data_IF_720878297756
#
_entry.id   IF_720878297756
#
_cell.length_a   1.000
_cell.length_b   1.000
_cell.length_c   1.000
_cell.angle_alpha   90.00
_cell.angle_beta   90.00
_cell.angle_gamma   90.00
#
_symmetry.space_group_name_H-M   'P 1'
#
loop_
_entity.id
_entity.type
_entity.pdbx_description
1 polymer ?
#
# COMPACT_ATOMS: atom_id res chain seq x y z
N UNK A 1 -5.23 -14.23 -3.54
CA UNK A 1 -5.06 -12.92 -2.88
C UNK A 1 -5.62 -12.46 -1.73
N UNK A 2 -5.64 -12.12 -0.98
CA UNK A 2 -6.30 -11.43 0.63
C UNK A 2 -6.08 -10.13 0.81
N UNK A 3 -6.77 -9.01 1.00
CA UNK A 3 -6.79 -7.58 1.46
C UNK A 3 -7.67 -7.61 2.55
N UNK A 4 -6.64 -6.91 3.61
CA UNK A 4 -7.30 -6.63 5.33
C UNK A 4 -6.73 -5.44 5.60
N UNK A 5 -7.81 -4.70 6.21
CA UNK A 5 -7.83 -3.66 7.11
C UNK A 5 -7.42 -3.78 7.97
N UNK A 6 -8.02 -2.88 9.87
CA UNK A 6 -8.52 -3.20 10.68
C UNK A 6 -9.93 -3.30 11.08
N UNK A 7 -10.71 -3.85 10.06
CA UNK A 7 -11.99 -3.80 10.14
C UNK A 7 -12.93 -5.06 9.34
N UNK A 8 -12.14 -5.81 8.14
CA UNK A 8 -12.40 -6.26 7.31
C UNK A 8 -11.02 -7.30 6.73
N UNK A 9 -11.57 -8.49 6.25
CA UNK A 9 -10.72 -9.67 5.26
C UNK A 9 -11.75 -9.40 3.81
N UNK A 10 -10.88 -9.09 3.00
CA UNK A 10 -11.42 -9.22 1.64
C UNK A 10 -10.81 -10.50 0.81
N UNK A 11 -11.62 -11.59 0.37
CA UNK A 11 -10.98 -12.83 -0.08
C UNK A 11 -10.87 -12.20 -1.97
N UNK A 12 -9.91 -12.36 -2.18
CA UNK A 12 -9.65 -11.97 -3.42
C UNK A 12 -10.60 -10.64 -4.24
N UNK A 13 -10.24 -9.80 -3.94
CA UNK A 13 -10.39 -8.27 -4.03
C UNK A 13 -10.65 -8.16 -5.58
N UNK A 14 -11.76 -7.54 -5.98
CA UNK A 14 -11.49 -6.64 -7.23
C UNK A 14 -11.16 -5.28 -7.32
N UNK A 15 -10.66 -4.93 -8.71
CA UNK A 15 -9.78 -3.28 -8.55
C UNK A 15 -10.83 -2.66 -7.68
N UNK A 16 -12.35 -2.65 -7.54
CA UNK A 16 -12.73 -1.83 -6.98
C UNK A 16 -12.87 -1.80 -5.58
N UNK A 17 -13.03 -3.24 -5.62
CA UNK A 17 -12.84 -3.35 -3.71
C UNK A 17 -11.23 -2.55 -3.01
N UNK A 18 -10.45 -3.30 -4.06
CA UNK A 18 -9.05 -2.82 -3.57
C UNK A 18 -8.92 -0.62 -3.84
N UNK A 19 -9.35 -0.64 -4.29
CA UNK A 19 -9.89 0.87 -4.05
C UNK A 19 -10.41 1.51 -2.79
N UNK A 20 -11.71 0.75 -2.74
CA UNK A 20 -12.80 1.12 -1.55
C UNK A 20 -11.91 0.77 -0.03
N UNK A 21 -11.24 -0.23 -0.32
CA UNK A 21 -10.78 -0.84 1.04
C UNK A 21 -9.43 0.71 1.38
N UNK A 22 -8.49 0.94 0.32
CA UNK A 22 -7.80 2.23 0.30
C UNK A 22 -8.38 3.34 0.77
N UNK A 23 -9.63 3.40 0.02
CA UNK A 23 -10.11 4.81 0.09
C UNK A 23 -10.95 5.26 1.86
N UNK A 24 -11.04 4.06 2.17
CA UNK A 24 -11.63 3.78 3.41
C UNK A 24 -10.27 3.99 4.53
N UNK A 25 -9.28 4.00 4.52
CA UNK A 25 -8.18 4.21 5.21
C UNK A 25 -8.33 5.55 5.91
N UNK A 26 -8.02 5.51 7.32
CA UNK A 26 -8.35 6.62 8.42
C UNK A 26 -7.28 6.51 9.66
N UNK A 27 -7.53 7.38 10.01
CA UNK A 27 -6.37 7.74 11.38
C UNK A 27 -6.76 6.44 12.77
N UNK A 28 -7.89 5.46 12.56
CA UNK A 28 -8.14 4.77 13.29
C UNK A 28 -7.88 3.23 12.96
N UNK A 29 -7.66 3.26 11.03
CA UNK A 29 -7.47 2.40 10.37
C UNK A 29 -6.48 2.42 8.95
N UNK A 30 -5.18 2.97 9.87
CA UNK A 30 -3.90 3.54 8.76
C UNK A 30 -3.24 2.75 7.98
N UNK A 31 -3.55 1.34 7.84
CA UNK A 31 -3.14 0.44 7.28
C UNK A 31 -3.90 -0.47 6.21
N UNK A 32 -3.65 -1.04 5.26
CA UNK A 32 -4.02 -2.08 4.24
C UNK A 32 -2.96 -2.65 4.18
N UNK A 33 -3.20 -4.32 3.92
CA UNK A 33 -2.53 -5.54 3.71
C UNK A 33 -3.23 -5.90 2.77
N UNK A 34 -2.38 -6.16 1.69
CA UNK A 34 -2.68 -7.16 0.57
C UNK A 34 -1.70 -8.46 0.26
N UNK A 35 -2.08 -9.51 0.80
CA UNK A 35 -1.42 -10.76 0.38
C UNK A 35 -1.90 -11.77 -0.81
N UNK A 36 -0.32 -12.53 -1.50
CA UNK A 36 -0.75 -13.40 -2.43
C UNK A 36 -0.53 -14.64 -1.55
N UNK A 37 -1.46 -15.31 -0.99
CA UNK A 37 -1.72 -16.35 -0.25
C UNK A 37 -1.17 -17.74 -1.74
N UNK A 38 0.33 -18.29 -1.36
CA UNK A 38 0.10 -19.45 -2.64
C UNK A 38 1.85 -19.29 -2.24
N UNK A 39 2.49 -18.20 -1.66
CA UNK A 39 4.09 -18.22 -1.13
C UNK A 39 4.63 -19.48 -0.69
N UNK A 40 5.57 -20.44 -0.70
CA UNK A 40 6.10 -21.15 0.15
C UNK A 40 5.84 -21.05 1.82
N UNK A 41 6.25 -19.26 2.31
CA UNK A 41 6.20 -19.25 3.55
C UNK A 41 4.45 -17.72 3.08
N UNK A 42 3.59 -17.87 5.17
CA UNK A 42 2.64 -16.74 4.58
C UNK A 42 3.56 -15.37 4.65
N UNK A 43 3.28 -14.55 4.62
CA UNK A 43 3.72 -13.14 4.21
C UNK A 43 5.09 -12.64 3.46
N UNK A 44 5.39 -13.98 2.69
CA UNK A 44 6.72 -13.47 1.80
C UNK A 44 6.54 -12.65 0.94
N UNK A 45 5.10 -12.18 0.13
CA UNK A 45 4.47 -12.02 -1.05
C UNK A 45 3.33 -10.84 -0.48
N UNK A 46 3.35 -9.77 0.03
CA UNK A 46 2.61 -8.87 0.23
C UNK A 46 2.94 -7.36 -0.01
N UNK A 47 1.64 -6.81 -0.19
CA UNK A 47 2.31 -4.83 -0.04
C UNK A 47 1.45 -4.57 0.74
N UNK A 48 1.90 -3.88 1.38
CA UNK A 48 0.95 -2.87 2.39
C UNK A 48 1.28 -1.50 1.91
N UNK A 49 -0.08 -0.90 2.66
CA UNK A 49 -0.04 0.86 2.56
C UNK A 49 -0.30 1.06 4.06
N UNK A 50 0.68 2.03 4.22
CA UNK A 50 -0.08 2.52 5.62
C UNK A 50 -0.23 4.50 5.20
N UNK A 51 -1.08 5.11 6.32
CA UNK A 51 -0.92 6.33 6.31
C UNK A 51 0.62 6.95 7.32
N UNK A 52 1.34 8.01 6.51
CA UNK A 52 1.96 8.41 7.49
C UNK A 52 1.60 9.08 9.01
N UNK A 53 1.81 9.12 9.32
CA UNK A 53 0.62 9.88 10.85
C UNK A 53 2.02 10.77 11.81
N UNK A 54 2.93 10.97 10.82
CA UNK A 54 3.73 12.08 11.04
C UNK A 54 3.97 13.20 10.21
N UNK A 55 2.76 13.29 9.38
CA UNK A 55 2.23 14.53 8.47
C UNK A 55 1.22 15.02 8.85
N UNK A 56 1.18 16.34 9.30
CA UNK A 56 -0.43 16.95 9.39
C UNK A 56 -1.19 16.97 8.39
N UNK A 57 -2.19 16.35 8.61
CA UNK A 57 -3.37 16.20 7.11
C UNK A 57 -3.80 17.83 6.67
N UNK A 58 -3.47 18.85 7.30
CA UNK A 58 -3.65 20.09 6.65
C UNK A 58 -2.21 20.35 5.63
N UNK A 59 -1.35 19.89 5.48
CA UNK A 59 -0.16 19.99 4.90
C UNK A 59 0.03 18.78 3.52
N UNK A 60 -0.96 17.86 3.82
CA UNK A 60 -1.53 17.22 2.66
C UNK A 60 -1.45 15.22 2.97
N UNK A 61 -1.90 15.04 1.63
CA UNK A 61 -1.59 13.48 2.21
C UNK A 61 0.07 12.67 2.03
N UNK A 62 0.33 11.60 3.00
CA UNK A 62 1.79 11.22 3.13
C UNK A 62 0.91 9.34 3.50
N UNK A 63 1.52 8.62 2.25
CA UNK A 63 1.34 7.45 2.09
C UNK A 63 2.92 6.62 2.63
N UNK A 64 3.02 5.89 3.41
CA UNK A 64 4.08 4.69 3.20
C UNK A 64 3.84 3.56 2.51
N UNK A 65 4.17 2.80 1.38
CA UNK A 65 4.31 1.79 0.43
C UNK A 65 5.50 0.59 1.01
N UNK A 66 5.17 -0.70 1.42
CA UNK A 66 5.84 -1.32 1.73
C UNK A 66 5.43 -2.79 0.73
N UNK A 67 6.60 -3.64 0.26
CA UNK A 67 6.64 -4.94 -0.35
C UNK A 67 7.29 -5.67 -0.15
N UNK A 68 6.85 -7.06 -0.34
CA UNK A 68 7.90 -7.84 0.21
C UNK A 68 7.70 -9.00 -1.69
N UNK A 69 8.76 -9.27 -1.67
CA UNK A 69 8.75 -10.00 -2.61
C UNK A 69 9.62 -11.85 -2.70
N UNK A 70 9.50 -12.49 -1.65
CA UNK A 70 9.62 -13.88 -1.37
C UNK A 70 10.39 -13.10 0.61
N UNK A 71 11.51 -13.39 0.16
CA UNK A 71 11.98 -13.39 1.72
C UNK A 71 12.33 -12.33 2.45
N UNK A 72 12.80 -12.07 3.24
CA UNK A 72 13.52 -10.71 4.00
C UNK A 72 14.41 -9.94 3.43
N UNK A 73 15.49 -10.08 2.55
CA UNK A 73 16.28 -9.56 1.52
C UNK A 73 15.50 -8.75 0.61
N UNK A 74 14.38 -9.48 0.22
CA UNK A 74 13.46 -8.62 -0.92
C UNK A 74 12.27 -7.86 -0.26
N UNK A 75 12.64 -7.24 0.81
CA UNK A 75 11.99 -6.17 1.08
C UNK A 75 12.10 -4.83 0.51
N UNK A 76 11.16 -4.13 0.37
CA UNK A 76 11.67 -2.31 -0.14
C UNK A 76 10.23 -1.68 0.52
N UNK A 77 10.69 -0.09 0.62
CA UNK A 77 9.86 0.72 1.01
C UNK A 77 9.45 2.02 0.21
N UNK A 78 8.35 2.42 -0.06
CA UNK A 78 8.67 4.41 -0.36
C UNK A 78 7.44 4.93 -0.01
N UNK A 79 7.90 6.09 0.02
CA UNK A 79 6.75 6.65 0.56
C UNK A 79 6.57 7.65 -0.66
N UNK A 80 4.98 8.19 -0.75
CA UNK A 80 4.69 9.75 -1.76
C UNK A 80 3.48 10.19 -1.21
N UNK A 81 3.44 11.41 -1.23
CA UNK A 81 2.89 12.68 -0.97
C UNK A 81 2.44 13.57 -1.94
N UNK A 82 1.35 13.97 -1.38
CA UNK A 82 0.67 15.39 -2.21
C UNK A 82 0.50 16.44 -1.01
N UNK A 83 -0.07 17.95 -1.92
CA UNK A 83 -0.44 18.71 -0.81
C UNK A 83 -1.36 19.59 -0.79
N UNK A 84 -2.33 18.42 -1.51
CA UNK A 84 -3.87 18.43 -1.58
C UNK A 84 -4.38 18.27 0.22
N UNK A 85 -5.66 18.75 0.30
CA UNK A 85 -5.97 18.90 1.75
C UNK A 85 -6.63 17.67 1.42
N UNK A 86 -6.52 17.00 3.07
CA UNK A 86 -7.19 15.65 3.46
C UNK A 86 -8.81 15.49 3.31
N UNK A 87 -9.45 16.45 2.99
CA UNK A 87 -10.78 16.41 2.77
C UNK A 87 -11.05 16.47 1.20
N UNK A 88 -10.36 16.51 0.57
CA UNK A 88 -10.31 16.97 -0.87
C UNK A 88 -10.59 15.56 -1.58
N UNK A 89 -11.15 15.37 -2.84
CA UNK A 89 -11.55 14.47 -3.51
C UNK A 89 -10.28 13.74 -4.71
N UNK A 90 -9.79 14.75 -4.80
CA UNK A 90 -8.10 14.35 -5.54
C UNK A 90 -7.07 14.42 -4.83
N UNK A 91 -6.25 13.40 -4.45
CA UNK A 91 -5.07 13.11 -4.01
C UNK A 91 -4.47 12.35 -5.16
N UNK A 92 -3.34 12.94 -6.32
CA UNK A 92 -2.09 12.25 -6.73
C UNK A 92 -1.62 11.22 -5.99
N UNK A 93 -1.34 11.52 -4.75
CA UNK A 93 -0.88 10.30 -3.87
C UNK A 93 -1.38 8.87 -3.74
N UNK A 94 -2.42 9.53 -3.48
CA UNK A 94 -3.91 8.17 -3.29
C UNK A 94 -3.95 7.65 -4.74
N UNK A 95 -4.10 8.39 -5.94
CA UNK A 95 -4.15 7.88 -7.23
C UNK A 95 -2.66 6.87 -7.62
N UNK A 96 -1.87 7.29 -7.05
CA UNK A 96 -0.56 6.78 -7.13
C UNK A 96 -0.58 5.21 -6.38
N UNK A 97 -0.66 5.39 -5.15
CA UNK A 97 -1.15 4.50 -3.80
C UNK A 97 -1.92 3.01 -4.96
N UNK A 98 -3.30 3.54 -4.94
CA UNK A 98 -4.13 2.98 -5.52
C UNK A 98 -4.00 1.82 -7.09
N UNK A 99 -3.09 2.67 -7.65
CA UNK A 99 -2.45 2.13 -9.02
C UNK A 99 -1.35 1.42 -8.76
N UNK A 100 -0.49 1.47 -8.29
CA UNK A 100 0.71 0.20 -7.57
C UNK A 100 0.04 -0.84 -6.73
N UNK A 101 -0.79 -0.42 -6.08
CA UNK A 101 -1.48 -1.57 -5.15
C UNK A 101 -2.08 -2.64 -6.24
N UNK A 102 -3.17 -1.89 -6.81
CA UNK A 102 -4.14 -2.92 -7.92
C UNK A 102 -3.34 -3.67 -9.40
N UNK A 103 -1.98 -2.66 -9.64
CA UNK A 103 -0.94 -3.13 -10.80
C UNK A 103 -0.07 -4.51 -10.08
N UNK A 104 0.67 -3.74 -8.63
CA UNK A 104 0.96 -5.50 -7.92
C UNK A 104 -0.12 -6.01 -8.13
N UNK A 105 -1.10 -6.32 -7.33
CA UNK A 105 -2.42 -7.11 -7.16
C UNK A 105 -2.61 -7.85 -8.37
N UNK A 106 -2.70 -7.28 -9.40
CA UNK A 106 -2.96 -7.83 -11.07
C UNK A 106 -1.51 -8.49 -11.82
N UNK A 107 -1.10 -8.63 -10.83
CA UNK A 107 0.76 -8.64 -11.64
C UNK A 107 0.68 -7.96 -13.28
N UNK A 108 0.44 -6.81 -13.20
CA UNK A 108 0.80 -6.16 -13.80
C UNK A 108 2.18 -4.97 -13.76
N UNK A 109 2.81 -5.34 -14.87
CA UNK A 109 4.10 -4.38 -15.04
C UNK A 109 4.05 -2.65 -14.49
N UNK A 110 4.81 -2.18 -14.41
CA UNK A 110 5.25 -0.75 -13.82
C UNK A 110 5.44 -0.63 -12.34
N UNK A 111 4.49 -0.95 -11.41
CA UNK A 111 4.38 -0.90 -10.10
C UNK A 111 5.73 -0.94 -9.75
N UNK A 112 6.51 -1.79 -10.08
CA UNK A 112 8.36 -1.31 -9.80
C UNK A 112 9.08 0.11 -9.83
N UNK A 113 8.54 0.98 -10.95
CA UNK A 113 9.36 2.25 -11.21
C UNK A 113 8.35 3.41 -10.95
N UNK A 114 7.12 2.84 -10.75
CA UNK A 114 6.33 3.78 -9.98
C UNK A 114 6.75 4.51 -9.37
N UNK A 115 7.20 3.78 -8.01
CA UNK A 115 7.65 4.81 -7.05
C UNK A 115 9.35 4.30 -6.68
N UNK A 116 9.51 5.75 -5.91
CA UNK A 116 11.40 5.49 -5.71
C UNK A 116 11.55 4.46 -4.48
N UNK A 117 10.84 3.25 -4.78
CA UNK A 117 11.46 2.15 -3.81
C UNK A 117 12.96 1.56 -3.30
N UNK A 118 13.34 1.70 -2.10
CA UNK A 118 14.30 1.66 -1.62
C UNK A 118 14.34 0.02 -0.44
N UNK A 119 15.52 -0.35 -1.05
CA UNK A 119 15.44 -1.89 0.00
C UNK A 119 15.30 -1.39 1.62
N UNK A 120 14.95 -2.33 2.32
CA UNK A 120 14.72 -2.37 4.13
C UNK A 120 15.78 -3.29 4.09
N UNK A 121 16.66 -2.64 5.21
CA UNK A 121 17.57 -3.73 5.12
C UNK A 121 17.48 -3.28 7.36
N UNK A 122 17.37 -4.63 7.75
CA UNK A 122 17.23 -4.89 9.13
C UNK A 122 18.38 -4.99 9.90
N UNK A 123 18.71 -4.28 10.13
CA UNK A 123 20.21 -4.93 10.90
C UNK A 123 19.95 -5.56 12.07
N UNK A 124 20.32 -6.62 12.11
CA UNK A 124 20.05 -8.06 12.81
C UNK A 124 20.98 -8.47 13.88
#
# INVERSE_FOLDING_TARGET
MVATDSDRTVENPSRTQLHDILADMSFNAPFVIVDRLGGPEPGDYYIQVHLDEDVDPADGHSYIIEFRDGGPDAHFRATTSDDAPWDSVCSPAFDTVVKVVQDWAFQREGWRTALPWEQVRFDS
#
